data_IF_605542215389
#
_entry.id   IF_605542215389
#
_cell.length_a   1.000
_cell.length_b   1.000
_cell.length_c   1.000
_cell.angle_alpha   90.00
_cell.angle_beta   90.00
_cell.angle_gamma   90.00
#
_symmetry.space_group_name_H-M   'P 1'
#
loop_
_entity.id
_entity.type
_entity.pdbx_description
1 polymer ?
#
# COMPACT_ATOMS: atom_id res chain seq x y z
N UNK A 1 -19.48 9.44 -26.93
CA UNK A 1 -18.53 9.64 -26.08
C UNK A 1 -16.94 9.77 -26.15
N UNK A 2 -16.51 8.76 -27.09
CA UNK A 2 -15.15 9.28 -28.40
C UNK A 2 -14.90 10.28 -28.73
N UNK A 3 -16.21 10.82 -29.38
CA UNK A 3 -16.05 12.20 -30.28
C UNK A 3 -15.40 13.19 -29.51
N UNK A 4 -16.08 13.49 -28.04
CA UNK A 4 -15.41 14.65 -27.24
C UNK A 4 -14.28 14.75 -26.80
N UNK A 5 -13.76 13.42 -26.54
CA UNK A 5 -12.33 13.36 -26.00
C UNK A 5 -11.12 13.63 -26.97
N UNK A 6 -11.65 13.70 -28.39
CA UNK A 6 -10.50 13.89 -29.68
C UNK A 6 -11.07 15.56 -30.04
N UNK A 7 -11.76 16.23 -29.82
CA UNK A 7 -12.30 17.59 -30.14
C UNK A 7 -11.05 18.22 -28.77
N UNK A 8 -11.35 18.19 -27.91
CA UNK A 8 -10.44 18.55 -26.82
C UNK A 8 -8.92 18.50 -26.81
N UNK A 9 -8.53 17.24 -26.98
CA UNK A 9 -7.27 17.01 -27.51
C UNK A 9 -6.69 18.15 -28.57
N UNK A 10 -7.50 18.22 -29.95
CA UNK A 10 -7.35 19.36 -31.15
C UNK A 10 -7.06 20.86 -30.47
N UNK A 11 -7.96 21.23 -29.79
CA UNK A 11 -7.90 22.32 -28.86
C UNK A 11 -6.83 22.40 -28.38
N UNK A 12 -6.54 21.45 -27.60
CA UNK A 12 -4.82 22.02 -26.81
C UNK A 12 -4.05 21.66 -27.87
N UNK A 13 -3.57 21.07 -28.73
CA UNK A 13 -2.82 20.95 -29.74
C UNK A 13 -2.10 22.37 -30.38
N UNK A 14 -3.50 22.89 -30.27
CA UNK A 14 -4.02 24.34 -31.21
C UNK A 14 -2.93 25.42 -30.56
N UNK A 15 -3.20 25.18 -29.59
CA UNK A 15 -2.59 26.62 -28.35
C UNK A 15 -1.24 26.24 -28.11
N UNK A 16 -0.20 25.52 -28.36
CA UNK A 16 1.06 24.91 -28.25
C UNK A 16 1.93 26.13 -28.66
N UNK A 17 1.42 26.13 -30.04
CA UNK A 17 2.32 26.92 -31.42
C UNK A 17 2.21 28.21 -31.43
N UNK A 18 1.41 29.36 -30.51
CA UNK A 18 1.83 30.38 -30.39
C UNK A 18 2.17 31.37 -29.61
N UNK A 19 3.62 30.98 -29.40
CA UNK A 19 4.21 32.17 -29.04
C UNK A 19 4.93 33.57 -29.28
N UNK A 20 4.76 34.05 -28.39
CA UNK A 20 6.05 35.15 -28.29
C UNK A 20 5.20 37.00 -29.71
N UNK A 21 4.59 37.56 -28.82
CA UNK A 21 4.29 38.78 -29.59
C UNK A 21 4.96 39.60 -28.05
N UNK A 22 5.58 40.22 -27.65
CA UNK A 22 6.10 41.25 -26.99
C UNK A 22 5.31 42.38 -27.71
N UNK A 23 4.54 43.30 -27.14
CA UNK A 23 4.29 44.88 -27.46
C UNK A 23 4.37 45.43 -26.39
N UNK A 24 5.38 46.13 -26.10
CA UNK A 24 6.02 47.34 -25.14
C UNK A 24 5.06 48.54 -25.36
N UNK A 25 3.89 49.27 -24.55
CA UNK A 25 3.76 50.53 -24.60
C UNK A 25 3.64 50.49 -22.79
N UNK A 26 3.99 51.86 -22.31
CA UNK A 26 4.12 52.41 -21.46
C UNK A 26 2.56 52.57 -20.25
N UNK A 27 2.29 52.52 -19.30
CA UNK A 27 1.21 52.89 -18.41
C UNK A 27 0.35 51.31 -18.06
N UNK A 28 0.93 50.22 -18.26
CA UNK A 28 0.22 49.18 -17.78
C UNK A 28 0.14 48.34 -16.51
N UNK A 29 -0.93 48.98 -16.06
CA UNK A 29 -1.26 48.61 -14.93
C UNK A 29 -1.94 46.94 -14.90
N UNK A 30 -0.60 46.03 -14.33
CA UNK A 30 -0.95 44.79 -14.75
C UNK A 30 -2.44 43.86 -14.52
N UNK A 31 -2.43 43.47 -15.44
CA UNK A 31 -3.94 42.64 -15.48
C UNK A 31 -4.54 42.12 -14.26
N UNK A 32 -5.54 42.50 -14.11
CA UNK A 32 -6.19 42.12 -12.67
C UNK A 32 -7.38 41.04 -13.04
N UNK A 33 -7.33 39.50 -13.02
CA UNK A 33 -7.94 38.36 -13.03
C UNK A 33 -8.47 37.95 -11.87
N UNK A 34 -8.79 38.74 -10.70
CA UNK A 34 -9.12 38.62 -9.81
C UNK A 34 -10.18 37.72 -9.19
N UNK A 35 -11.71 38.26 -10.16
CA UNK A 35 -12.65 38.24 -10.13
C UNK A 35 -12.92 36.99 -11.01
N UNK A 36 -11.84 36.60 -12.24
CA UNK A 36 -12.09 35.19 -12.59
C UNK A 36 -11.23 33.96 -12.43
N UNK A 37 -10.33 34.14 -11.24
CA UNK A 37 -9.78 33.36 -10.61
C UNK A 37 -10.87 33.00 -9.53
N UNK A 38 -11.21 33.80 -8.64
CA UNK A 38 -12.45 33.51 -8.02
C UNK A 38 -13.70 32.63 -8.30
N UNK A 39 -14.21 32.98 -9.26
CA UNK A 39 -15.28 32.48 -9.62
C UNK A 39 -14.98 31.59 -10.71
N UNK A 40 -14.38 31.11 -11.08
CA UNK A 40 -13.85 30.21 -12.37
C UNK A 40 -12.75 28.78 -12.16
N UNK A 41 -11.82 29.77 -11.59
CA UNK A 41 -10.35 29.01 -11.44
C UNK A 41 -10.42 28.41 -10.19
N UNK A 42 -10.38 29.31 -9.01
CA UNK A 42 -10.07 28.56 -7.92
C UNK A 42 -10.60 27.45 -7.47
N UNK A 43 -10.49 26.88 -6.66
CA UNK A 43 -11.01 25.89 -6.17
C UNK A 43 -10.48 23.93 -6.37
N UNK A 44 -11.01 22.74 -6.19
CA UNK A 44 -10.62 21.77 -6.56
C UNK A 44 -10.89 20.78 -7.25
N UNK A 45 -10.06 19.98 -8.51
CA UNK A 45 -10.18 19.98 -9.71
C UNK A 45 -9.60 17.99 -9.17
N UNK A 46 -10.24 17.23 -10.32
CA UNK A 46 -10.21 15.54 -10.55
C UNK A 46 -9.72 16.04 -11.37
N UNK A 47 -8.66 14.72 -11.73
CA UNK A 47 -7.83 14.67 -13.04
C UNK A 47 -6.67 13.30 -12.91
N UNK A 48 -6.06 12.96 -13.73
CA UNK A 48 -5.00 12.07 -13.71
C UNK A 48 -3.67 13.25 -13.92
N UNK A 49 -2.75 12.20 -12.86
CA UNK A 49 -0.99 12.43 -13.14
C UNK A 49 -0.36 11.72 -13.97
N UNK A 50 0.46 12.19 -14.86
CA UNK A 50 1.52 10.82 -16.09
C UNK A 50 2.64 11.50 -15.68
N UNK A 51 3.61 10.18 -15.20
CA UNK A 51 5.29 10.87 -15.20
C UNK A 51 6.11 10.31 -16.35
N UNK A 52 6.48 10.78 -16.52
CA UNK A 52 7.79 10.00 -17.15
C UNK A 52 8.98 10.59 -16.73
N UNK A 53 9.76 9.15 -16.46
CA UNK A 53 11.38 9.19 -15.96
C UNK A 53 12.42 8.76 -17.18
N UNK A 54 13.10 8.94 -17.44
CA UNK A 54 14.22 9.38 -18.69
C UNK A 54 13.78 8.71 -19.76
N UNK A 55 12.37 9.13 -20.04
CA UNK A 55 11.97 8.67 -21.08
C UNK A 55 10.78 7.59 -21.49
N UNK A 56 10.50 6.63 -20.06
CA UNK A 56 9.68 5.62 -19.80
C UNK A 56 8.62 6.43 -19.11
N UNK A 57 7.25 6.41 -19.88
CA UNK A 57 6.15 7.07 -19.67
C UNK A 57 5.83 5.67 -18.45
N UNK A 58 4.99 5.89 -17.55
CA UNK A 58 4.15 5.18 -16.27
C UNK A 58 2.48 5.49 -16.24
N UNK A 59 2.08 4.67 -15.95
CA UNK A 59 0.56 4.17 -16.20
C UNK A 59 0.25 6.11 -15.61
N UNK A 60 -0.87 6.44 -16.14
CA UNK A 60 -1.62 7.55 -15.28
C UNK A 60 -1.91 7.45 -13.95
N UNK A 61 -2.28 7.96 -13.09
CA UNK A 61 -2.98 7.89 -11.90
C UNK A 61 -3.52 8.89 -11.64
N UNK A 62 -5.06 8.55 -10.93
CA UNK A 62 -5.53 9.87 -10.24
C UNK A 62 -5.23 10.26 -9.11
N UNK A 63 -5.37 12.00 -9.37
CA UNK A 63 -4.69 12.75 -8.67
C UNK A 63 -5.29 13.84 -8.07
N UNK A 64 -6.02 14.60 -7.40
CA UNK A 64 -6.75 15.64 -6.68
C UNK A 64 -5.35 16.91 -7.24
N UNK A 65 -5.90 18.30 -7.14
CA UNK A 65 -4.98 19.31 -6.99
C UNK A 65 -6.13 20.26 -6.56
N UNK A 66 -5.53 21.36 -5.99
CA UNK A 66 -6.53 22.51 -5.66
C UNK A 66 -5.71 24.17 -6.15
N UNK A 67 -6.05 24.90 -6.48
CA UNK A 67 -6.06 26.27 -6.98
C UNK A 67 -6.39 26.95 -6.26
N UNK A 68 -5.61 28.13 -5.76
CA UNK A 68 -5.97 29.25 -5.08
C UNK A 68 -5.41 30.36 -5.33
N UNK A 69 -5.97 31.71 -4.94
CA UNK A 69 -5.99 32.73 -5.28
C UNK A 69 -4.66 33.55 -5.08
N UNK A 70 -3.33 33.41 -5.88
CA UNK A 70 -2.16 34.24 -5.07
C UNK A 70 -1.62 35.54 -5.05
N UNK A 71 -2.67 36.27 -6.06
CA UNK A 71 -2.66 37.82 -6.21
C UNK A 71 -3.84 37.95 -7.16
N UNK A 72 -3.77 39.56 -7.86
CA UNK A 72 -4.53 39.73 -8.97
C UNK A 72 -4.84 39.20 -9.83
N UNK A 73 -3.06 38.90 -10.34
CA UNK A 73 -3.00 37.93 -11.64
C UNK A 73 -2.10 36.68 -11.32
N UNK A 74 -1.74 35.82 -10.26
CA UNK A 74 -1.52 34.96 -9.64
C UNK A 74 -2.07 33.96 -9.17
N UNK A 75 -1.52 32.71 -9.35
CA UNK A 75 -2.59 31.58 -8.69
C UNK A 75 -1.22 30.41 -8.04
N UNK A 76 -1.78 29.90 -6.61
CA UNK A 76 -0.97 28.67 -6.16
C UNK A 76 -1.64 27.52 -6.59
N UNK A 77 -0.69 25.93 -6.65
CA UNK A 77 -1.41 25.43 -7.45
C UNK A 77 -0.83 24.05 -6.39
N UNK A 78 -1.24 23.23 -5.62
CA UNK A 78 -0.93 22.62 -4.61
C UNK A 78 -1.61 21.10 -4.72
N UNK A 79 -0.74 20.03 -4.54
CA UNK A 79 -1.34 18.45 -4.35
C UNK A 79 -0.76 18.13 -3.31
N UNK A 80 -1.71 17.38 -2.29
CA UNK A 80 -1.97 16.94 -1.08
C UNK A 80 -1.39 15.41 -1.24
N UNK A 81 -0.29 15.36 0.19
CA UNK A 81 -0.14 13.37 0.19
C UNK A 81 0.11 13.02 -1.21
N UNK A 82 1.51 13.63 -1.71
CA UNK A 82 1.99 13.44 -3.16
C UNK A 82 2.71 12.40 -2.98
N UNK A 83 2.54 10.56 -3.24
CA UNK A 83 4.05 10.17 -3.29
C UNK A 83 4.27 9.60 -4.68
N UNK A 84 5.76 9.36 -4.90
CA UNK A 84 5.98 8.90 -6.15
C UNK A 84 6.92 7.56 -6.61
N UNK A 85 6.77 6.92 -7.20
CA UNK A 85 7.86 5.77 -6.72
C UNK A 85 7.94 5.00 -5.32
N UNK A 86 6.66 4.97 -4.55
CA UNK A 86 6.94 4.55 -3.15
C UNK A 86 7.59 5.71 -2.33
N UNK A 87 8.08 6.78 -2.30
CA UNK A 87 9.06 7.99 -1.25
C UNK A 87 7.86 8.32 -1.30
N UNK A 88 7.00 8.87 -0.16
CA UNK A 88 6.23 9.96 0.52
C UNK A 88 6.84 11.35 0.18
N UNK A 89 6.52 12.33 -0.96
CA UNK A 89 7.22 13.61 -0.84
C UNK A 89 6.09 14.45 -0.29
N UNK A 90 4.69 14.47 0.31
CA UNK A 90 3.98 14.89 0.63
C UNK A 90 3.39 15.93 0.34
N UNK A 91 2.90 17.35 0.70
CA UNK A 91 2.36 18.14 0.18
C UNK A 91 3.30 19.20 -0.72
N UNK A 92 2.92 19.16 -2.39
CA UNK A 92 3.57 20.13 -2.90
C UNK A 92 3.12 21.05 -3.28
N UNK A 93 3.63 22.15 -3.23
CA UNK A 93 2.91 23.59 -3.95
C UNK A 93 3.94 24.42 -4.90
N UNK A 94 3.29 24.90 -5.70
CA UNK A 94 3.95 25.81 -6.81
C UNK A 94 2.95 27.02 -6.44
N UNK A 95 3.68 27.93 -6.28
CA UNK A 95 3.35 29.34 -5.23
C UNK A 95 3.46 30.78 -6.69
N UNK A 96 2.43 30.95 -6.35
CA UNK A 96 2.56 32.71 -7.40
C UNK A 96 2.78 32.09 -8.70
N UNK A 97 2.08 31.17 -9.22
CA UNK A 97 2.10 30.96 -10.91
C UNK A 97 1.44 32.24 -11.76
N UNK A 98 1.82 33.08 -12.54
CA UNK A 98 2.06 33.86 -13.00
C UNK A 98 0.80 33.97 -14.27
N UNK A 99 -0.18 34.51 -13.98
CA UNK A 99 -1.37 34.19 -15.51
C UNK A 99 -0.98 35.18 -16.63
N UNK A 100 -1.50 34.71 -17.56
CA UNK A 100 -1.49 35.51 -18.96
C UNK A 100 -2.57 34.82 -19.43
N UNK A 101 -3.66 35.77 -20.29
CA UNK A 101 -4.86 35.59 -21.20
C UNK A 101 -4.68 35.51 -22.36
N UNK A 102 -5.05 34.44 -23.51
CA UNK A 102 -5.06 34.54 -24.82
C UNK A 102 -6.41 34.49 -25.13
N UNK A 103 -7.53 35.07 -25.44
CA UNK A 103 -8.82 34.80 -25.71
C UNK A 103 -9.47 34.02 -24.23
N UNK A 104 -9.88 32.53 -24.43
CA UNK A 104 -10.80 32.35 -23.46
C UNK A 104 -9.99 31.40 -22.51
N UNK A 105 -8.35 31.58 -22.92
CA UNK A 105 -7.64 30.29 -22.44
C UNK A 105 -6.53 31.42 -21.20
N UNK A 106 -6.13 30.79 -19.99
CA UNK A 106 -5.63 31.61 -19.15
C UNK A 106 -4.31 30.51 -19.47
N UNK A 107 -3.39 30.87 -19.69
CA UNK A 107 -1.79 30.06 -19.27
C UNK A 107 -1.36 30.81 -17.91
N UNK A 108 -0.15 30.40 -17.63
CA UNK A 108 0.91 30.04 -16.56
C UNK A 108 1.87 29.63 -15.89
N UNK A 109 2.74 29.88 -15.73
CA UNK A 109 4.03 29.91 -15.50
C UNK A 109 4.56 29.82 -14.19
N UNK A 110 5.37 28.85 -13.28
CA UNK A 110 5.66 28.69 -12.56
C UNK A 110 6.88 28.05 -11.70
N UNK A 111 7.82 28.45 -11.13
CA UNK A 111 8.99 27.32 -10.72
C UNK A 111 8.82 27.38 -8.91
N UNK A 112 9.50 26.03 -8.99
CA UNK A 112 9.48 25.41 -7.14
C UNK A 112 10.65 24.88 -7.19
N UNK A 113 11.20 25.52 -5.93
CA UNK A 113 12.72 23.93 -5.51
C UNK A 113 11.92 23.53 -4.60
N UNK A 114 12.21 21.93 -4.46
CA UNK A 114 11.50 21.32 -3.46
C UNK A 114 12.61 20.49 -2.82
N UNK A 115 12.46 20.33 -1.45
CA UNK A 115 13.49 19.20 -0.92
C UNK A 115 13.22 18.73 0.45
N UNK A 116 13.23 17.23 0.21
CA UNK A 116 12.59 16.26 1.40
C UNK A 116 13.81 15.51 1.25
N UNK A 117 13.68 15.06 2.13
CA UNK A 117 14.90 13.84 3.12
C UNK A 117 16.11 13.86 1.92
N UNK A 118 16.22 12.97 0.75
CA UNK A 118 17.23 12.54 0.11
C UNK A 118 17.03 13.16 -1.39
N UNK A 119 15.75 13.84 -1.28
CA UNK A 119 15.33 14.24 -2.84
C UNK A 119 15.37 15.93 -2.62
N UNK A 120 16.32 16.52 -3.71
CA UNK A 120 16.09 18.07 -3.86
C UNK A 120 15.62 18.03 -5.62
N UNK A 121 14.67 18.69 -5.85
CA UNK A 121 14.63 18.71 -7.33
C UNK A 121 13.75 20.19 -7.12
N UNK A 122 13.45 20.94 -8.76
CA UNK A 122 13.21 21.86 -9.23
C UNK A 122 12.48 21.74 -10.03
N UNK A 123 11.32 22.22 -9.84
CA UNK A 123 10.03 22.02 -10.87
C UNK A 123 9.69 23.45 -11.31
N UNK A 124 9.85 22.99 -12.51
CA UNK A 124 9.19 24.18 -13.96
C UNK A 124 8.00 23.87 -14.27
N UNK A 125 7.12 24.74 -14.13
CA UNK A 125 5.51 24.42 -14.31
C UNK A 125 5.13 25.48 -15.31
N UNK A 126 4.00 24.52 -16.47
CA UNK A 126 3.71 25.14 -17.57
C UNK A 126 2.03 24.94 -17.68
N UNK A 127 0.92 25.49 -17.63
CA UNK A 127 -0.05 25.25 -17.22
C UNK A 127 -0.97 25.74 -17.96
N UNK A 128 -2.58 25.30 -18.52
CA UNK A 128 -3.44 26.34 -19.26
C UNK A 128 -4.86 25.92 -18.18
N UNK A 129 -5.08 26.85 -18.42
CA UNK A 129 -7.13 26.59 -17.51
C UNK A 129 -8.03 27.48 -18.67
N UNK A 130 -8.86 26.34 -18.85
CA UNK A 130 -10.05 26.86 -19.98
C UNK A 130 -11.41 26.33 -19.71
N UNK A 131 -12.26 26.42 -19.34
CA UNK A 131 -14.09 25.75 -19.69
C UNK A 131 -14.15 24.97 -18.51
N UNK A 132 -13.54 25.28 -17.16
CA UNK A 132 -13.23 24.50 -16.09
C UNK A 132 -11.90 23.32 -16.22
N UNK A 133 -11.39 23.07 -16.99
CA UNK A 133 -10.73 22.34 -17.37
C UNK A 133 -9.08 22.81 -17.07
N UNK A 134 -7.86 21.99 -16.39
CA UNK A 134 -6.54 22.68 -16.53
C UNK A 134 -5.49 21.64 -16.61
N UNK A 135 -4.62 21.81 -17.83
CA UNK A 135 -3.56 21.28 -17.76
C UNK A 135 -2.37 21.90 -17.34
N UNK A 136 -1.75 20.79 -16.93
CA UNK A 136 -0.20 21.45 -16.31
C UNK A 136 0.79 20.82 -16.47
N UNK A 137 1.77 21.03 -17.24
CA UNK A 137 3.47 20.04 -17.76
C UNK A 137 4.31 20.77 -16.91
N UNK A 138 5.14 19.70 -16.21
CA UNK A 138 5.79 20.22 -15.27
C UNK A 138 7.22 19.29 -16.00
N UNK A 139 8.41 19.62 -15.97
CA UNK A 139 9.84 19.73 -15.66
C UNK A 139 10.23 19.82 -15.12
N UNK A 140 10.86 18.61 -14.28
CA UNK A 140 11.59 18.25 -12.83
C UNK A 140 12.87 18.14 -12.95
N UNK A 141 14.00 18.99 -12.78
CA UNK A 141 15.00 18.45 -12.51
C UNK A 141 15.37 17.88 -11.19
N UNK A 142 15.45 16.52 -10.77
CA UNK A 142 15.68 16.06 -9.55
C UNK A 142 16.79 15.50 -9.02
N UNK A 143 17.60 15.47 -7.88
CA UNK A 143 18.55 14.64 -7.78
C UNK A 143 18.16 13.43 -6.31
N UNK A 144 18.31 12.36 -6.57
CA UNK A 144 17.86 11.70 -5.43
C UNK A 144 19.29 10.48 -4.95
N UNK A 145 20.07 10.87 -4.01
CA UNK A 145 20.74 10.50 -3.42
C UNK A 145 22.36 10.84 -3.97
N UNK A 146 22.10 12.00 -4.78
CA UNK A 146 23.34 12.24 -5.33
C UNK A 146 23.28 11.78 -7.11
N UNK A 147 22.40 11.32 -7.32
CA UNK A 147 21.98 10.94 -8.92
C UNK A 147 21.06 12.23 -9.51
N UNK A 148 21.08 12.42 -10.78
CA UNK A 148 20.69 13.37 -11.25
C UNK A 148 19.46 12.45 -12.49
N UNK A 149 18.32 12.90 -12.07
CA UNK A 149 17.11 12.73 -12.72
C UNK A 149 16.29 13.27 -13.73
N UNK A 150 15.81 13.35 -14.87
CA UNK A 150 15.27 14.24 -15.62
C UNK A 150 13.71 13.37 -15.76
N UNK A 151 12.42 14.11 -15.11
CA UNK A 151 11.24 13.73 -14.95
C UNK A 151 10.37 14.70 -15.47
N UNK A 152 9.63 14.36 -16.32
CA UNK A 152 8.44 15.03 -16.85
C UNK A 152 6.82 14.61 -16.10
N UNK A 153 6.42 15.46 -16.11
CA UNK A 153 4.96 14.94 -15.15
C UNK A 153 3.93 16.13 -15.97
N UNK A 154 2.76 15.35 -16.15
CA UNK A 154 1.76 16.05 -16.97
C UNK A 154 0.28 16.29 -16.02
N UNK A 155 -0.40 16.61 -15.56
CA UNK A 155 -1.93 16.78 -15.23
C UNK A 155 -2.82 16.88 -16.19
N UNK A 156 -4.01 16.78 -16.33
CA UNK A 156 -5.07 17.24 -16.47
C UNK A 156 -6.38 16.66 -15.70
N UNK A 157 -6.83 17.98 -15.48
CA UNK A 157 -7.69 17.68 -14.46
C UNK A 157 -9.32 18.70 -14.85
N UNK A 158 -10.36 18.05 -13.81
CA UNK A 158 -11.43 19.52 -14.30
C UNK A 158 -11.79 19.92 -12.87
N UNK A 159 -12.45 21.30 -13.09
CA UNK A 159 -12.67 21.62 -11.64
C UNK A 159 -14.44 21.17 -11.39
N UNK A 160 -14.01 20.14 -9.72
CA UNK A 160 -15.10 19.95 -9.30
C UNK A 160 -16.18 21.47 -8.68
N UNK A 161 -17.63 21.20 -8.74
CA UNK A 161 -18.40 22.05 -8.61
C UNK A 161 -18.71 22.12 -6.90
N UNK A 162 -18.40 21.16 -5.93
CA UNK A 162 -18.05 21.03 -4.44
C UNK A 162 -19.97 20.13 -4.65
N UNK A 163 -20.31 19.18 -5.43
CA UNK A 163 -21.33 18.55 -5.26
C UNK A 163 -21.23 17.46 -5.41
N UNK A 164 -19.83 16.78 -5.80
CA UNK A 164 -19.56 15.53 -6.06
C UNK A 164 -19.46 14.97 -4.71
N UNK A 165 -19.78 13.53 -4.83
CA UNK A 165 -19.41 12.33 -3.68
C UNK A 165 -17.81 12.21 -3.30
N UNK A 166 -17.65 12.46 -2.16
CA UNK A 166 -16.52 12.00 -1.40
C UNK A 166 -16.33 10.45 -1.21
N UNK A 167 -17.35 9.58 -1.34
CA UNK A 167 -17.12 8.17 -1.13
C UNK A 167 -16.40 7.41 -1.53
N UNK A 168 -15.88 6.97 -1.24
CA UNK A 168 -14.77 5.64 -1.96
C UNK A 168 -14.73 4.39 -1.30
N UNK A 169 -15.76 3.69 -1.18
CA UNK A 169 -15.91 2.70 -0.32
C UNK A 169 -15.91 1.19 -1.25
N UNK A 170 -15.55 0.17 -1.26
CA UNK A 170 -15.72 -1.11 -1.41
C UNK A 170 -16.81 -1.74 -0.47
N UNK A 171 -18.19 -1.67 -0.96
CA UNK A 171 -19.32 -1.91 -0.54
C UNK A 171 -19.49 -3.70 0.13
N UNK A 172 -19.09 -4.31 -0.98
CA UNK A 172 -19.04 -6.28 -1.08
C UNK A 172 -18.14 -6.40 -1.54
N UNK A 173 -17.96 -7.73 -0.75
CA UNK A 173 -16.60 -7.93 -1.85
C UNK A 173 -16.93 -9.50 -1.39
N UNK A 174 -16.36 -10.46 -2.61
CA UNK A 174 -17.28 -11.89 -2.21
C UNK A 174 -16.17 -12.83 -3.50
N UNK A 175 -15.80 -13.98 -3.05
CA UNK A 175 -16.10 -15.22 -3.86
C UNK A 175 -17.20 -15.65 -4.74
N UNK A 176 -17.70 -16.14 -5.81
CA UNK A 176 -18.44 -16.54 -6.52
C UNK A 176 -17.87 -18.57 -6.16
N UNK A 177 -18.78 -18.77 -5.78
CA UNK A 177 -18.30 -20.28 -5.17
C UNK A 177 -18.68 -21.49 -6.40
N UNK A 178 -19.51 -20.84 -7.44
CA UNK A 178 -19.67 -21.53 -8.39
C UNK A 178 -18.77 -21.71 -9.61
N UNK A 179 -17.87 -20.57 -9.77
CA UNK A 179 -16.99 -20.30 -10.38
C UNK A 179 -15.50 -20.93 -9.94
N UNK A 180 -15.22 -22.52 -10.77
CA UNK A 180 -13.71 -23.11 -10.71
C UNK A 180 -12.69 -22.23 -9.53
N UNK A 181 -12.26 -21.10 -10.12
CA UNK A 181 -11.93 -20.83 -9.97
C UNK A 181 -11.45 -20.41 -8.62
N UNK A 182 -12.21 -20.58 -8.17
CA UNK A 182 -12.25 -19.76 -6.45
C UNK A 182 -12.69 -21.14 -5.56
N UNK A 183 -12.40 -22.33 -5.99
CA UNK A 183 -13.14 -23.50 -5.36
C UNK A 183 -12.44 -23.60 -4.09
N UNK A 184 -10.83 -22.85 -4.22
CA UNK A 184 -9.88 -23.19 -2.78
C UNK A 184 -9.98 -22.23 -1.96
N UNK A 185 -11.37 -21.58 -1.92
CA UNK A 185 -11.89 -20.08 -1.07
C UNK A 185 -12.31 -21.18 -0.25
N UNK A 186 -12.11 -21.15 1.09
CA UNK A 186 -13.39 -22.18 2.63
C UNK A 186 -13.76 -20.94 3.32
N UNK A 187 -13.22 -19.78 3.33
CA UNK A 187 -14.36 -18.71 4.23
C UNK A 187 -14.32 -17.13 3.43
N UNK A 188 -15.42 -16.60 3.32
CA UNK A 188 -15.75 -15.94 2.44
C UNK A 188 -15.23 -14.59 2.68
N UNK A 189 -14.42 -13.25 1.96
CA UNK A 189 -14.01 -12.33 2.39
C UNK A 189 -14.50 -11.34 3.22
N UNK A 190 -13.81 -10.68 4.40
CA UNK A 190 -14.46 -9.74 5.03
C UNK A 190 -13.36 -8.33 4.88
N UNK A 191 -14.34 -7.46 4.87
CA UNK A 191 -13.75 -5.89 4.83
C UNK A 191 -13.81 -5.66 6.29
N UNK A 192 -12.72 -4.97 6.73
CA UNK A 192 -11.98 -4.78 7.84
C UNK A 192 -11.62 -3.22 8.36
N UNK A 193 -12.24 -2.41 9.54
CA UNK A 193 -11.95 -1.30 9.68
C UNK A 193 -10.92 -0.76 9.22
N UNK A 194 -9.78 -1.08 8.94
CA UNK A 194 -8.05 -0.59 8.35
C UNK A 194 -8.14 -0.83 7.14
N UNK A 195 -9.06 -1.31 6.25
CA UNK A 195 -9.23 -1.33 5.08
C UNK A 195 -8.45 -2.67 4.30
N UNK A 196 -7.91 -3.43 5.08
CA UNK A 196 -7.74 -4.89 4.89
C UNK A 196 -9.03 -5.95 4.68
N UNK A 197 -8.89 -6.20 3.53
CA UNK A 197 -9.61 -7.29 3.34
C UNK A 197 -9.05 -9.22 3.27
N UNK A 198 -9.72 -9.63 4.17
CA UNK A 198 -9.06 -10.78 4.46
C UNK A 198 -10.00 -12.05 4.34
N UNK A 199 -9.78 -13.75 3.73
CA UNK A 199 -10.39 -14.22 3.20
C UNK A 199 -9.75 -15.44 3.80
N UNK A 200 -9.88 -16.70 3.44
CA UNK A 200 -9.28 -18.54 3.66
C UNK A 200 -9.69 -18.87 2.65
N UNK A 201 -8.63 -20.00 2.93
CA UNK A 201 -8.20 -20.94 0.99
C UNK A 201 -7.76 -21.81 2.13
N UNK A 202 -8.38 -23.46 1.29
CA UNK A 202 -7.86 -24.46 1.37
C UNK A 202 -6.14 -24.81 1.13
N UNK A 203 -5.43 -24.64 2.70
CA UNK A 203 -4.06 -24.94 2.64
C UNK A 203 -3.71 -26.12 1.74
N UNK A 204 -4.26 -27.60 2.05
CA UNK A 204 -4.00 -28.32 1.17
C UNK A 204 -3.84 -28.17 -0.26
N UNK A 205 -4.98 -27.32 -0.65
CA UNK A 205 -5.60 -27.61 -2.08
C UNK A 205 -4.41 -26.40 -2.84
N UNK A 206 -3.89 -25.78 -2.28
CA UNK A 206 -2.84 -24.44 -2.12
C UNK A 206 -1.77 -25.26 -2.09
N UNK A 207 -1.16 -26.51 -1.43
CA UNK A 207 0.06 -26.55 -1.92
C UNK A 207 0.03 -27.53 -2.57
N UNK A 208 -0.96 -28.52 -3.19
CA UNK A 208 -0.84 -29.22 -4.34
C UNK A 208 -1.03 -28.42 -5.64
N UNK A 209 -1.50 -27.33 -5.62
CA UNK A 209 -1.39 -26.46 -7.16
C UNK A 209 -1.52 -24.74 -6.56
N UNK A 210 -0.03 -24.43 -6.07
CA UNK A 210 -0.08 -23.06 -5.80
C UNK A 210 0.08 -22.29 -6.65
N UNK A 211 -0.31 -22.25 -7.92
CA UNK A 211 -0.74 -21.51 -9.10
C UNK A 211 -2.59 -21.28 -9.22
N UNK A 212 -3.06 -21.56 -8.05
CA UNK A 212 -4.58 -21.46 -7.33
C UNK A 212 -4.87 -20.05 -7.32
N UNK A 213 -3.90 -19.49 -6.43
CA UNK A 213 -3.80 -18.20 -6.05
C UNK A 213 -4.03 -17.24 -6.65
N UNK A 214 -3.70 -17.17 -8.24
CA UNK A 214 -2.62 -16.68 -9.41
C UNK A 214 -4.01 -16.47 -9.94
N UNK A 215 -5.07 -17.32 -9.75
CA UNK A 215 -6.50 -16.98 -10.81
C UNK A 215 -7.79 -16.69 -9.77
N UNK A 216 -7.47 -16.35 -8.82
CA UNK A 216 -8.82 -16.07 -8.17
C UNK A 216 -9.52 -15.08 -8.87
N UNK A 217 -10.79 -15.16 -9.02
CA UNK A 217 -12.23 -13.93 -9.21
C UNK A 217 -13.38 -13.76 -8.44
N UNK A 218 -12.08 -12.11 -7.53
CA UNK A 218 -13.19 -11.86 -6.53
C UNK A 218 -14.13 -10.71 -7.44
N UNK A 219 -15.47 -10.80 -6.65
CA UNK A 219 -16.56 -10.06 -7.31
C UNK A 219 -16.63 -8.72 -6.49
N UNK A 220 -16.50 -7.70 -6.62
CA UNK A 220 -16.88 -7.06 -5.28
C UNK A 220 -17.44 -5.59 -5.92
N UNK A 221 -18.58 -4.78 -5.30
CA UNK A 221 -19.07 -3.53 -5.67
C UNK A 221 -18.77 -2.27 -4.78
N UNK A 222 -18.66 -1.16 -5.44
CA UNK A 222 -18.08 0.31 -4.56
C UNK A 222 -19.33 1.14 -4.61
N UNK A 223 -18.92 2.10 -3.91
CA UNK A 223 -19.85 3.60 -3.75
C UNK A 223 -20.11 3.88 -4.44
N UNK A 224 -21.39 4.38 -5.28
CA UNK A 224 -22.10 4.61 -6.44
C UNK A 224 -21.20 6.12 -7.42
N UNK A 225 -20.93 6.24 -8.32
CA UNK A 225 -19.96 7.26 -9.16
C UNK A 225 -18.59 6.82 -8.58
N UNK A 226 -18.19 5.83 -8.06
CA UNK A 226 -16.43 5.99 -7.72
C UNK A 226 -16.28 4.98 -8.90
N UNK A 227 -14.61 4.67 -9.13
CA UNK A 227 -14.16 3.91 -9.57
C UNK A 227 -12.94 3.22 -9.11
N UNK A 228 -12.85 2.12 -9.70
CA UNK A 228 -11.50 0.88 -9.07
C UNK A 228 -10.07 0.89 -10.04
N UNK A 229 -9.26 0.46 -9.41
CA UNK A 229 -8.02 0.59 -10.10
C UNK A 229 -8.35 -1.04 -10.95
N UNK A 230 -9.02 -1.66 -10.75
CA UNK A 230 -9.14 -3.73 -10.80
C UNK A 230 -10.57 -3.23 -11.36
N UNK A 231 -10.87 -4.42 -11.91
CA UNK A 231 -12.02 -4.42 -12.53
C UNK A 231 -12.79 -5.76 -12.02
N UNK A 232 -13.78 -5.55 -11.40
CA UNK A 232 -14.88 -6.57 -10.79
C UNK A 232 -14.84 -7.93 -11.60
N UNK A 233 -14.28 -8.80 -10.81
CA UNK A 233 -14.75 -10.38 -11.73
C UNK A 233 -14.15 -10.93 -12.77
N UNK A 234 -12.85 -10.15 -12.57
CA UNK A 234 -11.57 -10.41 -13.59
C UNK A 234 -10.94 -11.19 -12.44
N UNK A 235 -9.83 -12.34 -12.52
CA UNK A 235 -8.65 -12.72 -12.17
C UNK A 235 -7.57 -11.89 -11.44
N UNK A 236 -7.77 -11.97 -10.16
CA UNK A 236 -6.24 -11.55 -9.44
C UNK A 236 -5.69 -12.55 -8.87
N UNK A 237 -4.38 -11.93 -8.83
CA UNK A 237 -2.75 -12.93 -8.21
C UNK A 237 -3.45 -12.30 -7.15
N UNK A 238 -3.80 -13.06 -6.05
CA UNK A 238 -3.52 -12.97 -4.43
C UNK A 238 -2.54 -13.95 -4.00
N UNK A 239 -1.69 -14.27 -4.95
CA UNK A 239 -0.38 -14.74 -4.19
C UNK A 239 0.16 -14.00 -3.26
N UNK A 240 0.52 -12.91 -3.32
CA UNK A 240 1.19 -11.48 -2.42
C UNK A 240 -0.26 -10.56 -2.60
N UNK A 241 -0.58 -9.97 -1.39
CA UNK A 241 -1.25 -8.80 -0.80
C UNK A 241 -1.07 -8.00 -2.57
N UNK A 242 -2.94 -7.32 -2.60
CA UNK A 242 -3.33 -7.07 -3.70
C UNK A 242 -4.22 -5.60 -3.32
N UNK A 243 -3.80 -4.13 -3.62
CA UNK A 243 -3.83 -2.90 -3.45
C UNK A 243 -5.04 -2.44 -4.36
N UNK A 244 -6.33 -2.02 -4.26
CA UNK A 244 -7.29 -1.69 -4.90
C UNK A 244 -7.29 -0.52 -4.23
N UNK A 245 -6.93 0.44 -5.18
CA UNK A 245 -7.52 2.12 -4.77
C UNK A 245 -8.86 1.81 -5.94
N UNK A 246 -9.97 2.86 -4.64
CA UNK A 246 -11.27 3.38 -5.15
C UNK A 246 -11.21 4.80 -5.39
N UNK A 247 -11.87 5.02 -6.47
CA UNK A 247 -11.86 6.51 -6.65
C UNK A 247 -12.88 7.43 -6.85
N UNK A 248 -13.26 8.52 -5.76
CA UNK A 248 -14.68 8.62 -5.70
C UNK A 248 -15.49 9.44 -6.61
N UNK A 249 -16.36 10.14 -6.70
CA UNK A 249 -16.49 11.13 -7.75
C UNK A 249 -16.12 12.15 -7.56
N UNK A 250 -15.46 13.21 -6.50
CA UNK A 250 -15.12 14.05 -5.97
C UNK A 250 -13.23 13.48 -6.23
N UNK A 251 -12.89 12.98 -6.80
CA UNK A 251 -10.73 11.77 -6.67
C UNK A 251 -10.91 12.11 -5.30
N UNK A 252 -11.50 11.82 -4.27
CA UNK A 252 -10.71 11.59 -3.01
C UNK A 252 -10.70 9.90 -3.30
N UNK A 253 -9.06 9.42 -3.21
CA UNK A 253 -8.98 8.19 -2.89
C UNK A 253 -8.89 7.16 -1.73
N UNK A 254 -9.35 5.61 -1.87
CA UNK A 254 -9.35 4.87 -0.52
C UNK A 254 -8.83 3.63 -1.13
N UNK A 255 -7.37 3.54 -0.60
CA UNK A 255 -6.89 1.58 -0.74
C UNK A 255 -7.24 1.10 0.16
N UNK A 256 -8.08 -0.30 -0.52
CA UNK A 256 -7.95 -1.71 0.51
C UNK A 256 -6.79 -2.74 -0.07
N UNK A 257 -6.80 -3.16 0.68
CA UNK A 257 -5.15 -4.18 0.72
C UNK A 257 -6.00 -5.69 0.51
N UNK A 258 -5.96 -6.05 -0.30
CA UNK A 258 -6.83 -7.47 -0.06
C UNK A 258 -5.39 -8.15 0.15
N UNK A 259 -5.50 -9.39 1.68
CA UNK A 259 -4.36 -9.73 2.18
C UNK A 259 -4.57 -11.20 1.42
N UNK A 260 -3.28 -11.41 0.95
CA UNK A 260 -2.90 -12.45 0.37
C UNK A 260 -2.88 -13.84 1.70
N UNK A 261 -3.85 -15.22 1.54
CA UNK A 261 -4.10 -15.77 2.72
C UNK A 261 -2.71 -16.46 2.78
N UNK A 262 -2.45 -15.68 4.19
CA UNK A 262 -1.47 -16.62 5.04
C UNK A 262 -1.61 -18.03 5.17
N UNK A 263 -0.61 -18.86 5.26
CA UNK A 263 -0.68 -20.07 5.98
C UNK A 263 -0.91 -19.95 7.27
N UNK A 264 -1.93 -20.59 7.78
CA UNK A 264 -2.00 -20.46 9.22
C UNK A 264 -1.24 -21.91 9.37
N UNK A 265 0.00 -21.29 9.97
CA UNK A 265 1.14 -22.44 10.41
C UNK A 265 0.44 -22.43 12.11
N UNK A 266 -0.70 -23.05 11.76
CA UNK A 266 -0.87 -23.97 13.25
C UNK A 266 -0.20 -24.99 13.44
N UNK A 267 1.18 -25.07 14.42
CA UNK A 267 1.85 -25.89 14.50
C UNK A 267 1.34 -27.11 15.67
N UNK A 268 0.38 -27.61 15.41
CA UNK A 268 0.01 -28.83 16.41
C UNK A 268 0.49 -29.70 16.46
N UNK A 269 1.34 -29.44 17.72
CA UNK A 269 2.34 -30.34 18.61
C UNK A 269 1.33 -31.15 19.07
N UNK A 270 1.74 -32.53 18.69
CA UNK A 270 1.52 -33.76 18.92
C UNK A 270 2.13 -34.40 20.40
N UNK A 271 2.01 -34.60 21.42
CA UNK A 271 2.52 -35.37 22.08
C UNK A 271 2.43 -36.25 22.60
N UNK A 272 1.65 -37.39 22.03
CA UNK A 272 1.62 -38.55 21.54
C UNK A 272 2.59 -39.53 21.26
N UNK A 273 3.50 -39.28 20.89
CA UNK A 273 5.10 -40.06 20.97
C UNK A 273 6.15 -39.40 21.77
N UNK A 274 6.92 -40.09 22.41
CA UNK A 274 7.82 -39.48 22.83
C UNK A 274 9.28 -40.19 22.93
N UNK A 275 10.30 -39.78 23.41
CA UNK A 275 11.47 -40.55 22.99
C UNK A 275 12.55 -39.75 23.64
N UNK A 276 13.50 -40.99 24.53
CA UNK A 276 14.67 -40.45 25.14
C UNK A 276 15.81 -39.23 24.08
N UNK A 277 16.36 -38.23 24.53
CA UNK A 277 17.47 -38.00 23.27
C UNK A 277 18.66 -39.03 23.43
N UNK A 278 18.83 -38.81 22.40
CA UNK A 278 20.20 -40.12 21.86
C UNK A 278 21.55 -39.39 22.75
N UNK A 279 21.94 -38.10 22.72
CA UNK A 279 23.03 -37.40 23.34
C UNK A 279 22.78 -36.25 24.86
N UNK A 280 23.66 -35.66 25.45
CA UNK A 280 23.19 -34.99 26.24
C UNK A 280 23.55 -35.47 27.49
N UNK A 281 23.74 -34.55 28.42
CA UNK A 281 23.84 -34.83 30.35
C UNK A 281 22.22 -35.04 30.44
N UNK A 282 22.09 -36.03 31.31
CA UNK A 282 21.13 -37.05 31.53
C UNK A 282 19.99 -37.47 30.82
N UNK A 283 20.39 -38.03 29.68
CA UNK A 283 20.01 -38.64 28.43
C UNK A 283 19.34 -39.82 28.66
N UNK A 284 19.19 -40.33 29.56
CA UNK A 284 18.41 -41.46 30.49
C UNK A 284 17.57 -40.85 30.84
N UNK A 285 17.59 -40.08 31.45
CA UNK A 285 16.32 -39.93 32.54
C UNK A 285 15.68 -38.67 31.89
N UNK A 286 16.04 -37.77 30.57
CA UNK A 286 15.30 -36.96 30.09
C UNK A 286 14.00 -38.08 29.15
N UNK A 287 12.86 -37.56 29.25
CA UNK A 287 11.91 -38.07 28.43
C UNK A 287 10.96 -36.58 27.38
N UNK A 288 11.47 -36.65 26.01
CA UNK A 288 10.79 -35.73 25.27
C UNK A 288 9.89 -36.08 24.08
N UNK A 289 8.42 -35.21 23.92
CA UNK A 289 7.60 -35.05 22.72
C UNK A 289 8.64 -35.68 21.58
N UNK A 290 8.77 -36.52 20.77
CA UNK A 290 9.41 -36.79 19.40
C UNK A 290 9.72 -35.18 18.92
N UNK A 291 10.88 -35.71 18.00
CA UNK A 291 11.12 -34.26 16.95
C UNK A 291 12.31 -33.48 17.19
N UNK A 292 11.25 -32.50 17.67
CA UNK A 292 11.49 -31.08 17.44
C UNK A 292 11.85 -30.43 18.48
N UNK A 293 11.84 -30.68 20.14
CA UNK A 293 11.86 -30.54 21.30
C UNK A 293 12.87 -30.80 21.95
N UNK A 294 13.12 -30.16 22.48
CA UNK A 294 14.46 -29.89 23.86
C UNK A 294 14.31 -29.49 24.68
N UNK A 295 14.84 -30.01 26.12
CA UNK A 295 14.65 -29.57 27.40
C UNK A 295 15.79 -29.04 28.47
N UNK A 296 15.97 -28.06 28.85
CA UNK A 296 17.14 -27.55 30.18
C UNK A 296 17.21 -28.92 30.82
N UNK A 297 16.22 -29.50 31.38
CA UNK A 297 15.95 -30.46 32.55
C UNK A 297 17.08 -31.46 32.30
N UNK A 298 17.89 -31.96 31.27
CA UNK A 298 18.74 -32.73 31.18
C UNK A 298 19.99 -32.85 32.93
N UNK A 299 20.17 -31.72 33.32
CA UNK A 299 20.90 -31.67 34.15
C UNK A 299 20.52 -32.27 35.72
N UNK A 300 19.22 -31.83 35.62
CA UNK A 300 18.47 -32.38 36.88
C UNK A 300 18.39 -34.10 36.38
N UNK A 301 18.50 -34.49 35.53
CA UNK A 301 17.88 -35.75 35.49
C UNK A 301 19.56 -36.43 35.16
N UNK A 302 20.50 -35.61 35.45
CA UNK A 302 21.92 -36.44 35.80
C UNK A 302 22.03 -36.74 37.28
N UNK A 303 21.20 -36.06 37.87
CA UNK A 303 21.15 -35.65 39.47
C UNK A 303 20.18 -36.57 39.76
N UNK A 304 18.92 -37.62 39.63
CA UNK A 304 18.27 -38.18 39.14
C UNK A 304 16.59 -37.49 39.53
N UNK A 305 16.62 -36.53 39.47
CA UNK A 305 15.54 -35.84 39.34
C UNK A 305 14.68 -36.16 38.00
N UNK A 306 13.23 -36.07 37.57
CA UNK A 306 12.20 -36.04 36.98
C UNK A 306 11.73 -34.55 36.50
N UNK A 307 11.80 -34.15 35.78
CA UNK A 307 11.48 -32.92 35.64
C UNK A 307 10.49 -32.67 34.49
N UNK A 308 10.52 -33.90 33.32
CA UNK A 308 9.51 -33.65 32.43
C UNK A 308 9.13 -34.74 32.15
N UNK A 309 7.60 -35.19 32.46
CA UNK A 309 6.84 -36.70 32.26
C UNK A 309 6.08 -36.43 31.32
N UNK A 310 5.88 -37.65 30.47
CA UNK A 310 4.62 -37.53 29.91
C UNK A 310 3.41 -38.22 30.50
N UNK A 311 2.43 -37.62 30.72
CA UNK A 311 1.41 -37.43 31.59
C UNK A 311 0.19 -38.23 30.52
N UNK A 312 -0.56 -38.98 30.99
CA UNK A 312 -1.66 -39.99 30.49
C UNK A 312 -3.18 -39.33 30.50
N UNK A 313 -3.55 -38.06 29.21
CA UNK A 313 -4.66 -37.38 29.28
C UNK A 313 -5.74 -38.25 29.04
N UNK A 314 -5.66 -39.45 28.14
CA UNK A 314 -6.88 -39.69 27.48
C UNK A 314 -6.13 -41.75 26.75
N UNK A 315 -7.05 -42.30 25.75
CA UNK A 315 -6.71 -43.09 24.98
C UNK A 315 -5.40 -42.63 24.23
N UNK A 316 -4.31 -43.27 24.54
CA UNK A 316 -3.08 -42.48 23.43
C UNK A 316 -2.49 -41.08 23.33
N UNK A 317 -3.55 -40.45 24.46
CA UNK A 317 -3.06 -38.77 24.44
C UNK A 317 -2.20 -38.41 25.69
N UNK A 318 -1.75 -37.82 25.10
CA UNK A 318 -0.70 -37.32 26.56
C UNK A 318 -0.37 -35.72 26.19
N UNK A 319 0.04 -35.30 27.72
CA UNK A 319 0.22 -33.80 28.01
C UNK A 319 1.63 -33.97 28.44
N UNK A 320 2.46 -33.07 28.42
CA UNK A 320 3.78 -32.82 29.17
C UNK A 320 3.51 -32.48 30.61
N UNK A 321 3.97 -32.76 31.48
CA UNK A 321 3.99 -32.44 33.11
C UNK A 321 5.18 -31.83 33.27
N UNK A 322 5.09 -31.02 33.53
CA UNK A 322 7.09 -29.89 33.62
C UNK A 322 6.92 -29.78 35.53
N UNK A 323 7.71 -30.78 36.25
CA UNK A 323 7.91 -30.70 37.69
C UNK A 323 9.05 -29.78 38.26
N UNK A 324 8.50 -28.90 38.85
CA UNK A 324 9.56 -28.27 40.03
C UNK A 324 10.38 -29.26 40.71
N UNK A 325 11.98 -29.11 41.55
CA UNK A 325 12.50 -30.21 41.97
C UNK A 325 13.40 -29.25 42.77
N UNK A 326 13.47 -29.55 43.94
CA UNK A 326 14.51 -28.52 45.20
C UNK A 326 15.32 -29.29 45.65
N UNK A 327 16.74 -29.38 45.26
CA UNK A 327 17.78 -29.48 45.83
C UNK A 327 18.43 -29.71 47.06
N UNK A 328 17.81 -30.15 48.11
CA UNK A 328 18.14 -29.79 49.71
C UNK A 328 19.39 -29.57 50.29
N UNK A 329 20.78 -30.15 49.44
CA UNK A 329 22.04 -30.11 49.45
C UNK A 329 23.06 -29.26 48.52
N UNK A 330 22.13 -28.82 47.65
CA UNK A 330 23.13 -27.75 46.82
C UNK A 330 23.50 -26.65 47.29
N UNK A 331 24.65 -26.85 47.88
CA UNK A 331 25.83 -26.10 48.00
C UNK A 331 26.69 -25.50 47.13
N UNK A 332 26.24 -25.73 45.67
CA UNK A 332 27.05 -25.20 44.68
C UNK A 332 26.28 -24.71 43.46
N UNK A 333 27.46 -23.49 43.26
CA UNK A 333 26.83 -22.10 42.33
C UNK A 333 26.70 -22.95 40.80
N UNK A 334 26.88 -24.25 40.67
CA UNK A 334 26.48 -25.21 39.37
C UNK A 334 25.28 -25.31 39.51
N UNK A 335 24.48 -25.45 40.40
CA UNK A 335 23.12 -26.34 40.77
C UNK A 335 22.18 -25.24 41.08
N UNK A 336 21.00 -24.50 40.75
CA UNK A 336 19.94 -23.86 41.10
C UNK A 336 19.48 -24.67 42.40
N UNK A 337 19.24 -24.70 43.58
CA UNK A 337 18.70 -25.13 44.63
C UNK A 337 17.72 -25.44 44.78
N UNK A 338 16.35 -24.22 43.29
CA UNK A 338 14.98 -24.39 42.88
C UNK A 338 15.76 -24.55 41.07
N UNK A 339 15.11 -26.04 40.45
CA UNK A 339 15.34 -26.27 39.45
C UNK A 339 13.41 -26.83 38.78
N UNK A 340 12.89 -26.54 37.41
CA UNK A 340 12.06 -27.03 36.68
C UNK A 340 12.05 -27.22 35.33
N UNK A 341 11.40 -28.20 35.32
CA UNK A 341 10.99 -28.94 33.83
C UNK A 341 10.91 -27.87 33.04
N UNK A 342 11.47 -27.75 31.87
CA UNK A 342 11.49 -27.01 30.46
C UNK A 342 11.57 -27.69 29.12
N UNK A 343 10.97 -26.98 28.62
CA UNK A 343 10.39 -27.62 27.22
C UNK A 343 10.84 -26.80 25.84
N UNK A 344 11.27 -26.72 25.27
CA UNK A 344 11.51 -25.26 24.17
C UNK A 344 11.84 -26.56 22.79
N UNK A 345 11.49 -25.34 21.91
CA UNK A 345 11.36 -25.91 20.33
C UNK A 345 12.79 -25.43 19.95
N UNK A 346 13.18 -26.00 18.49
CA UNK A 346 14.57 -25.80 18.43
C UNK A 346 13.86 -24.39 17.68
N UNK A 347 15.10 -24.12 16.59
CA UNK A 347 15.13 -23.07 15.17
C UNK A 347 14.54 -23.37 14.31
N UNK A 348 13.05 -23.62 14.05
CA UNK A 348 12.34 -23.53 12.77
C UNK A 348 12.01 -22.64 12.07
N UNK A 349 12.32 -22.47 10.66
CA UNK A 349 11.58 -21.57 9.71
C UNK A 349 10.45 -21.94 9.43
N UNK A 350 9.66 -19.77 10.00
CA UNK A 350 8.43 -20.04 9.84
C UNK A 350 8.17 -19.30 8.20
N UNK A 351 9.12 -19.28 8.01
CA UNK A 351 8.81 -18.53 6.17
C UNK A 351 7.78 -19.37 5.47
N UNK A 352 6.21 -19.16 5.10
CA UNK A 352 5.82 -20.00 4.31
C UNK A 352 6.03 -20.21 3.05
N UNK A 353 6.21 -21.50 2.59
CA UNK A 353 6.92 -22.04 1.41
C UNK A 353 5.64 -21.10 0.39
N UNK A 354 6.30 -20.30 -0.57
CA UNK A 354 5.17 -20.12 -0.81
C UNK A 354 5.11 -20.73 -2.63
#
# INVERSE_FOLDING_TARGET
SICMKKNLFYLFALICSMSLFTACSDDDEAPDYSKVIESEMAGNYKGTLTVTVEGTTMPSEPQKIKIEKAGPSAINLSLANFSFMGITIGDVELKNCVLSQNGNVYTFTGTQDLKVDALSCTINAKGTIANSAVKVDMDIDATVGGLKQSVKVVYEGTRLTGSESSEAKITAFSFDMSNEANAIVIEQPVINEDNTITFRVDEEEVEKNADALKNLVPTFTISDKATSSVESGKAMNLSSDVTIAVTAEDGTIVEYVVKSPTKNTVMKFNFDEWEHPEYGLGKNNALLPKDIWASGASAAGFLGGVLLENEPIGENTYAAKMTTFEYPNAANFLIPKITSGSLYTGSFDMTPAL
#
